data_IF_261965790863
#
_entry.id   IF_261965790863
#
_cell.length_a   1.000
_cell.length_b   1.000
_cell.length_c   1.000
_cell.angle_alpha   90.00
_cell.angle_beta   90.00
_cell.angle_gamma   90.00
#
_symmetry.space_group_name_H-M   'P 1'
#
loop_
_entity.id
_entity.type
_entity.pdbx_description
1 polymer ?
#
# COMPACT_ATOMS: atom_id res chain seq x y z
N UNK A 1 3.93 -67.91 -14.79
CA UNK A 1 3.62 -66.37 -15.68
C UNK A 1 3.55 -65.40 -15.14
N UNK A 2 4.53 -64.74 -15.01
CA UNK A 2 4.16 -63.08 -14.33
C UNK A 2 5.49 -61.89 -15.39
N UNK A 3 4.49 -61.18 -15.73
CA UNK A 3 4.55 -59.79 -15.90
C UNK A 3 5.46 -59.41 -17.55
N UNK A 4 5.18 -58.35 -18.21
CA UNK A 4 5.60 -57.00 -18.00
C UNK A 4 4.55 -55.93 -18.48
N UNK A 5 4.79 -54.60 -17.77
CA UNK A 5 5.27 -53.47 -17.88
C UNK A 5 3.98 -52.37 -18.83
N UNK A 6 3.70 -51.50 -18.29
CA UNK A 6 3.21 -49.72 -18.65
C UNK A 6 1.89 -49.74 -19.24
N UNK A 7 1.65 -48.16 -19.11
CA UNK A 7 2.20 -47.43 -19.73
C UNK A 7 1.91 -46.08 -18.32
N UNK A 8 2.82 -45.20 -18.38
CA UNK A 8 3.36 -44.07 -17.82
C UNK A 8 1.78 -43.42 -18.46
N UNK A 9 1.20 -42.63 -17.28
CA UNK A 9 -0.03 -41.59 -17.48
C UNK A 9 0.61 -39.98 -16.70
N UNK A 10 1.23 -39.44 -17.99
CA UNK A 10 1.53 -38.28 -17.74
C UNK A 10 0.26 -37.25 -17.46
N UNK A 11 -0.03 -36.82 -16.14
CA UNK A 11 -0.70 -36.05 -15.68
C UNK A 11 -0.16 -34.62 -15.50
N UNK A 12 -0.92 -33.67 -16.13
CA UNK A 12 -0.23 -32.25 -16.70
C UNK A 12 0.13 -31.67 -15.48
N UNK A 13 1.22 -30.95 -15.59
CA UNK A 13 1.68 -30.44 -14.20
C UNK A 13 1.42 -29.21 -13.54
N UNK A 14 -0.17 -28.52 -14.25
CA UNK A 14 -1.06 -27.66 -13.63
C UNK A 14 -1.95 -27.61 -12.16
N UNK A 15 -1.25 -28.86 -12.08
CA UNK A 15 -2.25 -29.30 -10.44
C UNK A 15 -1.00 -28.77 -9.36
N UNK A 16 0.27 -28.71 -9.64
CA UNK A 16 1.24 -28.15 -8.59
C UNK A 16 1.08 -26.10 -8.01
N UNK A 17 0.30 -25.72 -8.95
CA UNK A 17 0.52 -24.53 -9.23
C UNK A 17 -0.99 -24.44 -8.02
N UNK A 18 -1.89 -24.55 -8.09
CA UNK A 18 -2.91 -24.52 -7.46
C UNK A 18 -2.62 -25.08 -6.07
N UNK A 19 -1.85 -26.03 -5.70
CA UNK A 19 -1.48 -26.33 -4.67
C UNK A 19 -0.22 -25.08 -3.86
N UNK A 20 0.66 -24.73 -4.77
CA UNK A 20 1.29 -23.23 -3.78
C UNK A 20 0.89 -22.04 -3.78
N UNK A 21 -0.62 -21.91 -4.36
CA UNK A 21 -1.01 -20.71 -4.04
C UNK A 21 -1.87 -20.79 -2.58
N UNK A 22 -2.11 -21.98 -2.39
CA UNK A 22 -3.18 -22.45 -1.12
C UNK A 22 -2.24 -22.83 -0.05
N UNK A 23 -0.76 -23.27 -0.02
CA UNK A 23 -0.25 -23.28 0.64
C UNK A 23 0.57 -22.09 1.68
N UNK A 24 0.25 -21.14 1.11
CA UNK A 24 0.64 -19.78 1.12
C UNK A 24 -0.35 -19.12 2.57
N UNK A 25 -1.54 -20.03 2.29
CA UNK A 25 -2.87 -19.17 2.93
C UNK A 25 -2.81 -20.85 4.65
N UNK A 26 -2.29 -21.76 4.05
CA UNK A 26 -1.71 -22.33 5.62
C UNK A 26 -0.91 -23.50 5.93
N UNK A 27 -0.19 -22.73 7.22
CA UNK A 27 0.70 -23.30 8.24
C UNK A 27 1.91 -23.63 8.02
N UNK A 28 2.98 -23.24 8.47
CA UNK A 28 4.31 -23.93 9.46
C UNK A 28 5.45 -24.40 8.08
N UNK A 29 6.35 -24.09 8.90
CA UNK A 29 7.90 -23.96 9.68
C UNK A 29 8.95 -24.53 9.21
N UNK A 30 10.16 -23.93 9.32
CA UNK A 30 10.57 -24.27 10.33
C UNK A 30 12.22 -24.03 10.31
N UNK A 31 12.42 -23.19 11.18
CA UNK A 31 14.30 -23.36 12.30
C UNK A 31 15.18 -22.29 10.80
N UNK A 32 15.91 -21.43 11.09
CA UNK A 32 16.83 -20.65 12.80
C UNK A 32 18.06 -20.22 12.36
N UNK A 33 18.06 -19.07 13.60
CA UNK A 33 19.47 -18.55 13.85
C UNK A 33 20.54 -17.58 13.08
N UNK A 34 21.08 -16.74 13.29
CA UNK A 34 21.68 -15.91 14.20
C UNK A 34 22.12 -14.26 14.01
N UNK A 35 22.56 -13.45 14.09
CA UNK A 35 23.30 -12.46 13.98
C UNK A 35 22.96 -11.23 14.70
N UNK A 36 23.36 -11.02 16.29
CA UNK A 36 23.27 -9.60 16.62
C UNK A 36 24.85 -8.73 16.09
N UNK A 37 24.88 -7.59 16.12
CA UNK A 37 25.81 -6.64 16.69
C UNK A 37 25.53 -5.23 16.84
N UNK A 38 25.96 -5.19 17.80
CA UNK A 38 26.19 -4.04 19.02
C UNK A 38 27.41 -2.83 18.32
N UNK A 39 27.21 -1.59 18.65
CA UNK A 39 28.01 -0.72 19.38
C UNK A 39 27.16 0.38 18.35
N UNK A 40 26.88 1.80 19.57
CA UNK A 40 27.83 1.89 20.54
C UNK A 40 28.34 3.30 19.89
N UNK A 41 27.90 4.64 20.43
CA UNK A 41 27.60 5.97 20.20
C UNK A 41 28.51 6.68 20.84
N UNK A 42 29.14 7.69 20.41
CA UNK A 42 29.05 9.38 21.02
C UNK A 42 29.63 10.21 20.33
N UNK A 43 28.53 11.44 20.67
CA UNK A 43 28.45 12.75 20.07
C UNK A 43 29.77 13.44 20.28
N UNK A 44 30.01 14.02 19.40
CA UNK A 44 30.99 15.34 19.34
C UNK A 44 30.35 16.58 18.82
N UNK A 45 31.07 17.56 19.54
CA UNK A 45 30.45 19.19 19.23
C UNK A 45 30.44 19.96 17.67
N UNK A 46 30.13 20.58 17.67
CA UNK A 46 30.05 22.28 16.92
C UNK A 46 31.26 22.93 17.01
N UNK A 47 31.56 24.01 16.03
CA UNK A 47 32.18 25.01 16.03
C UNK A 47 31.03 26.30 15.63
N UNK A 48 31.46 27.36 16.43
CA UNK A 48 30.52 28.41 16.07
C UNK A 48 30.71 29.18 14.46
N UNK A 49 30.56 29.78 13.87
CA UNK A 49 30.42 30.93 13.26
C UNK A 49 29.69 32.13 12.80
N UNK A 50 29.81 33.27 13.95
CA UNK A 50 29.17 34.57 12.77
C UNK A 50 28.11 34.81 12.82
N UNK A 51 27.12 35.75 13.34
CA UNK A 51 26.04 36.39 13.02
C UNK A 51 26.71 37.16 11.76
N UNK A 52 26.16 38.03 11.03
CA UNK A 52 26.47 38.80 10.28
C UNK A 52 24.53 38.94 9.66
N UNK A 53 23.97 40.33 10.35
CA UNK A 53 22.93 40.86 10.04
C UNK A 53 23.12 41.27 8.69
N UNK A 54 21.49 40.83 7.61
CA UNK A 54 21.71 41.30 6.23
C UNK A 54 20.13 41.35 6.26
N UNK A 55 19.42 42.30 5.34
CA UNK A 55 18.30 42.95 5.40
C UNK A 55 17.01 42.03 5.05
N UNK A 56 15.78 42.58 5.95
CA UNK A 56 14.53 41.83 5.57
C UNK A 56 14.04 41.66 4.32
N UNK A 57 14.23 40.29 3.45
CA UNK A 57 13.49 41.01 2.27
C UNK A 57 12.08 40.60 2.61
N UNK A 58 10.71 41.89 2.15
CA UNK A 58 9.77 41.76 2.27
C UNK A 58 9.05 40.51 1.89
N UNK A 59 8.15 39.62 2.74
CA UNK A 59 7.35 39.00 2.95
C UNK A 59 6.76 38.47 1.46
N UNK A 60 6.65 37.92 0.98
CA UNK A 60 5.72 37.31 0.08
C UNK A 60 4.42 37.36 0.22
N UNK A 61 3.34 37.96 -0.31
CA UNK A 61 1.97 37.54 0.16
C UNK A 61 1.42 36.47 -0.05
N UNK A 62 1.41 35.43 0.79
CA UNK A 62 0.94 33.99 0.79
C UNK A 62 -0.11 34.33 -0.78
N UNK A 63 0.16 32.87 -1.24
CA UNK A 63 -0.45 32.97 -2.30
C UNK A 63 -2.14 32.68 -1.74
N UNK A 64 -3.08 33.74 -2.25
CA UNK A 64 -4.39 33.01 -1.97
C UNK A 64 -4.79 31.87 -2.40
N UNK A 65 -4.34 31.05 -1.64
CA UNK A 65 -4.79 29.77 -2.02
C UNK A 65 -6.14 29.59 -3.03
N UNK A 66 -5.96 29.10 -4.44
CA UNK A 66 -6.90 29.11 -5.45
C UNK A 66 -7.84 28.41 -5.15
N UNK A 67 -9.47 28.48 -4.55
CA UNK A 67 -10.37 27.91 -4.51
C UNK A 67 -10.51 26.61 -4.71
N UNK A 68 -10.39 25.44 -4.31
CA UNK A 68 -10.50 23.74 -4.73
C UNK A 68 -11.63 23.85 -5.69
N UNK A 69 -11.85 22.99 -6.49
CA UNK A 69 -12.96 22.44 -7.19
C UNK A 69 -14.06 22.33 -6.07
N UNK A 70 -15.39 22.42 -6.44
CA UNK A 70 -16.39 21.95 -5.39
C UNK A 70 -16.16 19.94 -5.46
N UNK A 71 -16.48 19.56 -3.92
CA UNK A 71 -15.89 18.14 -4.25
C UNK A 71 -13.96 17.90 -3.78
N UNK A 72 -13.38 18.66 -4.49
CA UNK A 72 -11.95 18.32 -4.24
C UNK A 72 -11.35 18.23 -3.10
N UNK A 73 -11.77 19.01 -1.62
CA UNK A 73 -11.21 18.93 -0.45
C UNK A 73 -11.28 17.67 -0.19
N UNK A 74 -10.37 17.17 0.54
CA UNK A 74 -10.34 15.79 1.50
C UNK A 74 -11.52 16.01 2.55
N UNK A 75 -12.20 14.91 3.28
CA UNK A 75 -13.26 15.14 4.46
C UNK A 75 -12.13 15.57 5.22
N UNK A 76 -10.80 15.37 5.52
CA UNK A 76 -10.49 15.48 6.92
C UNK A 76 -9.75 17.15 6.33
N UNK A 77 -9.69 17.73 5.20
CA UNK A 77 -9.23 18.80 4.97
C UNK A 77 -7.53 19.03 4.92
N UNK A 78 -6.89 17.94 4.18
CA UNK A 78 -5.73 17.90 3.28
C UNK A 78 -5.35 18.63 2.49
N UNK A 79 -4.52 19.14 2.25
CA UNK A 79 -4.25 20.60 0.90
C UNK A 79 -4.20 19.29 0.32
N UNK A 80 -4.37 19.84 -1.23
CA UNK A 80 -3.78 19.31 -2.64
C UNK A 80 -5.11 19.01 -3.52
N UNK A 81 -4.81 19.33 -4.95
CA UNK A 81 -6.00 18.60 -6.14
C UNK A 81 -5.06 18.58 -6.63
N UNK A 82 -5.55 17.14 -7.98
CA UNK A 82 -4.79 17.20 -9.14
C UNK A 82 -5.54 16.92 -10.04
N UNK A 83 -5.71 17.69 -11.52
CA UNK A 83 -6.47 17.12 -12.46
C UNK A 83 -5.58 15.84 -13.36
N UNK A 84 -4.15 15.80 -13.50
CA UNK A 84 -3.09 14.93 -13.80
C UNK A 84 -2.04 14.33 -12.75
N UNK A 85 -1.47 12.92 -12.52
CA UNK A 85 -0.85 12.75 -12.16
C UNK A 85 0.36 13.58 -12.08
N UNK A 86 1.00 13.71 -10.61
CA UNK A 86 2.15 14.45 -10.61
C UNK A 86 3.33 13.45 -10.14
N UNK A 87 3.36 12.56 -10.21
CA UNK A 87 3.98 11.60 -9.94
C UNK A 87 4.83 11.04 -11.00
N UNK A 88 5.79 11.57 -11.12
CA UNK A 88 6.88 11.28 -12.19
C UNK A 88 8.36 10.40 -11.67
N UNK A 89 8.17 10.91 -10.41
CA UNK A 89 9.30 10.36 -9.44
C UNK A 89 9.10 10.16 -7.85
N UNK A 90 9.81 9.37 -7.52
CA UNK A 90 8.89 8.61 -5.88
C UNK A 90 9.16 9.94 -4.88
N UNK A 91 7.76 10.09 -4.19
CA UNK A 91 7.70 11.18 -3.49
C UNK A 91 8.80 10.94 -1.98
N UNK A 92 8.58 12.02 -1.84
CA UNK A 92 9.43 11.73 -0.37
C UNK A 92 8.53 11.32 1.18
N UNK A 93 8.93 9.91 1.75
CA UNK A 93 8.16 9.38 2.35
C UNK A 93 8.39 9.16 4.09
N UNK A 94 7.66 9.42 4.89
CA UNK A 94 8.02 9.43 5.86
C UNK A 94 7.07 7.80 6.28
N UNK A 95 8.23 6.65 6.86
CA UNK A 95 7.29 5.24 6.71
C UNK A 95 7.01 4.55 8.26
N UNK A 96 5.92 4.51 8.20
CA UNK A 96 5.48 4.04 10.02
C UNK A 96 4.83 2.12 9.43
N UNK A 97 5.52 1.42 10.54
CA UNK A 97 4.65 0.09 10.36
C UNK A 97 3.11 0.24 10.87
N UNK A 98 2.68 -0.57 10.01
CA UNK A 98 1.25 -1.02 9.80
C UNK A 98 1.23 -2.42 9.52
N UNK A 99 0.25 -3.25 10.71
CA UNK A 99 0.43 -5.01 10.53
C UNK A 99 2.08 -5.21 10.43
N UNK A 100 1.83 -5.75 9.49
CA UNK A 100 3.55 -6.34 8.67
C UNK A 100 4.26 -5.45 7.72
N UNK A 101 3.85 -4.53 7.07
CA UNK A 101 4.09 -3.64 6.22
C UNK A 101 4.69 -2.26 6.60
N UNK A 102 5.68 -1.40 5.98
CA UNK A 102 6.23 0.14 6.46
C UNK A 102 5.41 0.51 5.45
N UNK A 103 4.52 1.74 5.74
CA UNK A 103 3.62 2.49 4.66
C UNK A 103 4.22 3.97 5.16
N UNK A 104 3.24 4.56 3.73
CA UNK A 104 3.64 5.89 4.12
C UNK A 104 2.67 6.41 5.34
N UNK A 105 3.56 7.74 5.66
CA UNK A 105 2.41 8.71 6.74
C UNK A 105 3.02 10.06 7.00
N UNK A 106 2.04 10.91 5.88
CA UNK A 106 1.89 12.08 5.80
C UNK A 106 0.81 13.00 6.46
N UNK A 107 0.60 12.89 7.60
CA UNK A 107 -0.88 13.29 8.09
C UNK A 107 -1.51 14.67 8.06
N UNK A 108 -0.48 15.61 7.24
CA UNK A 108 -0.54 17.09 7.01
C UNK A 108 -0.33 17.38 5.29
N UNK A 109 0.03 16.58 4.97
CA UNK A 109 -0.01 16.29 3.12
C UNK A 109 -0.36 15.24 3.03
N UNK A 110 -0.14 14.75 2.50
CA UNK A 110 -0.58 13.56 1.32
C UNK A 110 -1.51 12.07 2.25
N UNK A 111 -1.16 12.27 3.25
CA UNK A 111 -2.10 11.68 4.33
C UNK A 111 -1.82 10.24 4.47
N UNK A 112 -2.00 9.59 5.83
CA UNK A 112 -3.66 9.45 6.06
C UNK A 112 -3.41 10.37 7.24
N UNK A 113 -4.64 11.04 7.18
CA UNK A 113 -4.70 12.80 8.04
C UNK A 113 -5.42 12.00 9.09
N UNK A 114 -6.61 11.23 9.18
CA UNK A 114 -6.80 10.31 10.43
C UNK A 114 -6.32 8.91 10.68
N UNK A 115 -5.77 8.45 11.72
CA UNK A 115 -6.11 7.54 12.02
C UNK A 115 -7.25 7.37 13.41
N UNK A 116 -8.43 6.40 12.80
CA UNK A 116 -9.58 6.26 13.90
C UNK A 116 -9.15 5.65 14.75
N UNK A 117 -10.13 5.29 15.99
CA UNK A 117 -9.81 4.58 17.40
C UNK A 117 -9.94 3.41 17.31
N UNK A 118 -10.86 2.86 16.40
CA UNK A 118 -10.16 1.23 15.33
C UNK A 118 -9.05 0.97 14.86
N UNK A 119 -7.90 1.72 14.65
CA UNK A 119 -6.79 1.96 14.12
C UNK A 119 -6.52 2.44 12.20
N UNK A 120 -8.13 2.51 12.27
CA UNK A 120 -7.72 2.66 10.76
C UNK A 120 -7.37 3.99 10.29
N UNK A 121 -6.63 3.91 8.86
CA UNK A 121 -6.10 5.07 8.49
C UNK A 121 -6.62 5.55 6.89
N UNK A 122 -6.72 6.44 7.20
CA UNK A 122 -7.57 7.14 6.11
C UNK A 122 -7.84 8.65 5.99
N UNK A 123 -8.55 9.26 5.15
CA UNK A 123 -8.58 10.85 4.75
C UNK A 123 -6.71 10.51 3.90
N UNK A 124 -7.31 10.52 2.70
CA UNK A 124 -5.95 10.95 1.96
C UNK A 124 -5.75 12.26 1.11
N UNK A 125 -5.13 13.06 0.49
CA UNK A 125 -5.55 14.16 -0.16
C UNK A 125 -5.68 13.74 -1.68
N UNK A 126 -6.35 14.77 -2.46
CA UNK A 126 -7.18 14.75 -3.62
C UNK A 126 -6.11 14.30 -4.92
N UNK A 127 -5.13 14.06 -4.61
CA UNK A 127 -3.74 13.76 -5.74
C UNK A 127 -3.28 12.67 -5.60
N UNK A 128 -2.45 12.56 -7.00
CA UNK A 128 -2.10 10.86 -7.23
C UNK A 128 -1.13 10.55 -5.73
N UNK A 129 -0.11 11.38 -5.26
CA UNK A 129 0.58 10.93 -3.82
C UNK A 129 -0.40 10.54 -2.77
N UNK A 130 -1.54 11.22 -2.89
CA UNK A 130 -2.25 10.92 -1.98
C UNK A 130 -2.96 9.11 -2.33
N UNK A 131 -3.41 9.06 -3.21
CA UNK A 131 -3.94 7.63 -3.86
C UNK A 131 -3.05 6.71 -3.78
N UNK A 132 -1.85 6.88 -3.97
CA UNK A 132 -0.62 6.31 -3.87
C UNK A 132 -0.14 5.53 -2.14
N UNK A 133 -0.58 6.76 -1.21
CA UNK A 133 -0.36 6.48 0.45
C UNK A 133 -1.83 5.65 0.78
N UNK A 134 -2.84 6.11 -0.45
CA UNK A 134 -3.52 5.20 0.19
C UNK A 134 -3.77 3.60 -0.11
N UNK A 135 -3.43 3.31 -1.35
CA UNK A 135 -3.61 1.82 -1.77
C UNK A 135 -1.84 1.25 -0.50
N UNK A 136 -1.21 1.61 -0.45
CA UNK A 136 -0.06 1.55 0.45
C UNK A 136 -0.46 1.27 1.67
N UNK A 137 -0.86 1.99 2.58
CA UNK A 137 -2.03 1.69 4.05
C UNK A 137 -2.90 0.73 3.66
N UNK A 138 -3.73 0.61 2.92
CA UNK A 138 -4.41 -0.34 2.42
C UNK A 138 -4.14 -2.20 2.50
N UNK A 139 -2.97 -1.80 2.16
CA UNK A 139 -2.18 -3.08 1.66
C UNK A 139 -2.31 -3.36 3.32
N UNK A 140 -1.06 -2.15 3.98
CA UNK A 140 -0.49 -2.77 5.25
C UNK A 140 -1.67 -3.17 6.40
N UNK A 141 -2.68 -2.25 6.29
CA UNK A 141 -3.97 -2.75 6.73
C UNK A 141 -4.87 -3.80 6.73
N UNK A 142 -4.31 -4.67 5.48
CA UNK A 142 -4.75 -5.81 4.89
C UNK A 142 -4.08 -7.27 6.17
N UNK A 143 -3.06 -6.86 6.37
CA UNK A 143 -1.89 -7.43 6.90
C UNK A 143 -1.86 -7.83 8.45
N UNK A 144 -2.80 -7.08 9.02
CA UNK A 144 -3.44 -6.70 10.32
C UNK A 144 -4.50 -7.59 10.49
N UNK A 145 -4.64 -8.22 11.05
CA UNK A 145 -5.69 -9.26 11.63
C UNK A 145 -6.92 -8.19 12.62
N UNK A 146 -6.61 -7.32 13.01
CA UNK A 146 -7.69 -6.45 13.86
C UNK A 146 -8.42 -5.51 12.97
N UNK A 147 -7.54 -5.12 11.95
CA UNK A 147 -8.11 -4.33 10.97
C UNK A 147 -8.75 -4.72 10.07
N UNK A 148 -8.83 -6.28 9.48
CA UNK A 148 -9.27 -6.68 8.17
C UNK A 148 -10.71 -6.45 8.42
N UNK A 149 -11.37 -6.78 9.28
CA UNK A 149 -12.70 -6.22 9.33
C UNK A 149 -14.24 -4.76 9.08
N UNK A 150 -12.67 -4.19 8.96
CA UNK A 150 -12.86 -2.87 8.77
C UNK A 150 -12.43 -2.16 7.24
N UNK A 151 -11.42 -3.00 6.30
CA UNK A 151 -11.15 -2.52 5.15
C UNK A 151 -12.42 -2.19 4.17
N UNK A 152 -13.30 -2.92 4.25
CA UNK A 152 -14.37 -2.96 3.49
C UNK A 152 -14.96 -1.80 3.50
N UNK A 153 -14.87 -1.07 4.73
CA UNK A 153 -15.28 0.40 5.07
C UNK A 153 -14.81 1.58 4.26
N UNK A 154 -13.59 0.94 3.86
CA UNK A 154 -12.49 2.15 3.18
C UNK A 154 -12.79 1.87 1.74
N UNK A 155 -13.42 0.78 0.92
CA UNK A 155 -14.06 0.53 -0.40
C UNK A 155 -15.15 1.41 -0.84
N UNK A 156 -15.43 1.65 -2.70
CA UNK A 156 -15.95 2.55 -2.90
C UNK A 156 -17.82 1.72 -2.53
N UNK A 157 -18.69 3.14 -2.63
CA UNK A 157 -19.99 2.42 -2.70
C UNK A 157 -20.45 0.92 -3.64
N UNK A 158 -21.06 0.14 -3.22
CA UNK A 158 -21.62 -0.40 -4.33
C UNK A 158 -21.86 -1.91 -3.66
N UNK A 159 -22.29 -2.96 -4.54
CA UNK A 159 -22.85 -4.63 -4.40
C UNK A 159 -21.45 -5.21 -3.68
N UNK A 160 -20.70 -4.89 -4.40
CA UNK A 160 -18.46 -5.33 -3.89
C UNK A 160 -18.54 -4.87 -2.22
N UNK A 161 -18.80 -4.14 -2.27
CA UNK A 161 -18.70 -3.47 -0.71
C UNK A 161 -19.29 -4.40 0.29
N UNK A 162 -20.15 -4.22 -0.01
CA UNK A 162 -21.79 -5.53 1.06
C UNK A 162 -21.23 -6.59 0.43
N UNK A 163 -20.79 -7.17 -0.41
CA UNK A 163 -20.63 -8.61 -0.75
C UNK A 163 -19.46 -8.72 0.53
N UNK A 164 -18.21 -7.80 0.06
CA UNK A 164 -16.99 -7.85 1.33
C UNK A 164 -17.33 -7.81 2.28
N UNK A 165 -18.38 -7.03 3.37
CA UNK A 165 -18.75 -6.95 4.67
C UNK A 165 -19.18 -8.02 5.02
N UNK A 166 -19.93 -8.76 4.17
CA UNK A 166 -20.85 -10.23 5.17
C UNK A 166 -19.46 -10.97 4.83
N UNK A 167 -18.43 -11.41 3.68
CA UNK A 167 -17.42 -12.20 4.45
C UNK A 167 -16.69 -11.92 5.42
N UNK A 168 -16.24 -10.45 5.35
CA UNK A 168 -15.36 -9.99 6.72
C UNK A 168 -16.08 -10.63 8.25
N UNK A 169 -17.50 -10.42 8.37
CA UNK A 169 -18.08 -11.10 9.11
C UNK A 169 -18.01 -12.36 9.75
N UNK A 170 -17.68 -13.10 8.33
CA UNK A 170 -17.68 -14.58 8.65
C UNK A 170 -15.99 -14.82 8.81
N UNK A 171 -14.99 -14.18 8.41
CA UNK A 171 -13.30 -14.89 8.08
C UNK A 171 -12.96 -14.62 9.60
N UNK A 172 -12.17 -15.33 9.85
CA UNK A 172 -11.02 -15.62 11.36
C UNK A 172 -10.17 -14.19 11.17
N UNK A 173 -10.53 -13.83 12.72
CA UNK A 173 -9.54 -12.60 12.89
C UNK A 173 -7.97 -12.34 12.93
N UNK A 174 -7.62 -13.58 11.75
CA UNK A 174 -5.64 -14.16 11.91
C UNK A 174 -5.36 -13.31 11.37
N UNK A 175 -4.21 -12.70 11.73
CA UNK A 175 -2.83 -11.65 11.21
C UNK A 175 -2.24 -12.60 9.50
N UNK A 176 -2.22 -12.10 8.77
CA UNK A 176 -1.15 -12.68 7.67
C UNK A 176 0.20 -13.49 8.11
N UNK A 177 0.39 -14.42 7.82
CA UNK A 177 1.88 -15.03 7.75
C UNK A 177 2.75 -14.38 6.62
N UNK A 178 2.20 -13.43 5.92
CA UNK A 178 2.65 -12.89 4.53
C UNK A 178 3.63 -11.90 5.17
N UNK A 179 4.45 -11.23 5.16
CA UNK A 179 5.83 -10.24 4.85
C UNK A 179 5.75 -9.18 3.72
N UNK A 180 5.70 -8.52 3.62
CA UNK A 180 5.39 -7.84 2.44
C UNK A 180 6.31 -6.32 2.80
N UNK A 181 7.28 -5.90 1.70
CA UNK A 181 8.12 -4.70 1.20
C UNK A 181 7.79 -3.84 0.13
N UNK A 182 7.10 -2.76 0.26
CA UNK A 182 7.10 -2.37 -0.72
C UNK A 182 8.29 -1.99 -1.36
N UNK A 183 8.60 -1.90 -2.56
CA UNK A 183 9.60 -1.95 -3.61
C UNK A 183 9.43 -1.08 -4.45
N UNK A 184 8.22 -0.64 -5.14
CA UNK A 184 7.86 0.40 -6.19
C UNK A 184 6.73 0.59 -6.17
N UNK A 185 6.14 1.79 -7.31
CA UNK A 185 5.09 1.58 -7.94
C UNK A 185 4.63 2.56 -9.24
N UNK A 186 3.53 2.38 -9.88
CA UNK A 186 3.07 2.72 -10.80
C UNK A 186 1.87 3.13 -10.53
N UNK A 187 1.72 4.73 -11.50
CA UNK A 187 0.15 5.34 -11.51
C UNK A 187 0.23 4.88 -13.27
N UNK A 188 -0.81 3.81 -13.13
CA UNK A 188 -1.27 3.11 -14.42
C UNK A 188 -2.01 3.92 -15.36
N UNK A 189 -3.20 4.74 -14.35
CA UNK A 189 -4.47 5.69 -15.11
C UNK A 189 -4.50 6.34 -13.97
N UNK A 190 -4.51 8.15 -14.30
CA UNK A 190 -5.04 9.10 -13.31
C UNK A 190 -6.09 10.15 -13.83
N UNK A 191 -7.40 10.40 -13.04
CA UNK A 191 -8.24 11.00 -13.12
C UNK A 191 -8.45 11.75 -11.85
N UNK A 192 -9.36 13.22 -11.76
CA UNK A 192 -9.81 13.75 -10.20
C UNK A 192 -11.30 12.67 -9.48
N UNK A 193 -11.37 11.63 -10.52
CA UNK A 193 -12.71 10.97 -9.82
C UNK A 193 -12.29 9.82 -10.04
N UNK A 194 -11.24 9.52 -10.54
CA UNK A 194 -10.26 7.66 -10.43
C UNK A 194 -9.12 7.15 -10.94
N UNK A 195 -8.37 6.30 -10.35
CA UNK A 195 -7.27 6.13 -10.39
C UNK A 195 -6.83 4.89 -10.39
N UNK A 196 -6.14 3.75 -10.97
CA UNK A 196 -5.39 2.80 -10.91
C UNK A 196 -3.57 3.15 -10.58
N UNK A 197 -3.78 2.31 -9.31
CA UNK A 197 -2.13 2.60 -8.94
C UNK A 197 -1.87 0.93 -8.29
N UNK A 198 -0.81 0.84 -8.97
CA UNK A 198 -0.32 -0.64 -8.88
C UNK A 198 1.35 -0.75 -7.99
N UNK A 199 1.37 -1.07 -7.20
CA UNK A 199 2.30 -1.31 -6.15
C UNK A 199 3.21 -2.92 -6.35
N UNK A 200 3.78 -2.33 -6.52
CA UNK A 200 5.52 -3.63 -6.28
C UNK A 200 5.97 -3.80 -4.89
N UNK A 201 5.46 -5.16 -4.23
CA UNK A 201 6.13 -5.44 -3.70
C UNK A 201 6.94 -6.94 -3.61
N UNK A 202 8.28 -6.59 -2.25
CA UNK A 202 8.87 -8.12 -2.14
C UNK A 202 8.14 -8.80 -1.26
N UNK A 203 7.85 -10.06 -1.24
CA UNK A 203 7.49 -10.69 -0.34
C UNK A 203 8.39 -11.27 0.61
N UNK A 204 8.94 -10.81 1.36
CA UNK A 204 10.11 -11.23 2.40
C UNK A 204 10.16 -12.17 3.11
N UNK A 205 8.87 -13.14 3.50
CA UNK A 205 8.57 -14.25 3.83
C UNK A 205 8.69 -15.25 2.81
N UNK A 206 9.09 -15.14 1.41
CA UNK A 206 9.14 -16.21 0.47
C UNK A 206 10.28 -15.64 -0.49
N UNK A 207 11.63 -15.81 0.22
CA UNK A 207 12.57 -15.52 -0.71
C UNK A 207 12.83 -13.81 -1.89
N UNK A 208 11.49 -12.89 -1.12
CA UNK A 208 11.83 -12.07 -1.48
C UNK A 208 11.24 -11.87 -3.49
N UNK A 209 10.48 -12.58 -3.46
CA UNK A 209 9.71 -12.66 -4.81
C UNK A 209 8.96 -11.26 -4.85
N UNK A 210 9.14 -10.74 -6.22
CA UNK A 210 8.31 -9.12 -6.31
C UNK A 210 6.93 -9.79 -6.91
N UNK A 211 5.70 -9.33 -6.27
CA UNK A 211 4.34 -9.22 -6.82
C UNK A 211 4.04 -7.96 -7.48
N UNK A 212 2.82 -7.51 -7.83
CA UNK A 212 2.48 -6.45 -8.28
C UNK A 212 0.71 -6.94 -7.82
N UNK A 213 0.54 -5.61 -7.59
CA UNK A 213 -0.47 -5.11 -6.33
C UNK A 213 -1.71 -3.83 -6.88
N UNK A 214 -1.95 -4.15 -8.30
CA UNK A 214 -3.10 -3.10 -8.69
C UNK A 214 -4.52 -3.06 -8.37
N UNK A 215 -4.83 -2.21 -7.93
CA UNK A 215 -6.36 -1.32 -7.13
C UNK A 215 -6.41 0.03 -7.57
N UNK A 216 -7.99 0.01 -8.85
CA UNK A 216 -8.54 1.21 -8.78
C UNK A 216 -9.23 1.66 -7.55
N UNK A 217 -8.62 2.97 -7.61
CA UNK A 217 -9.04 3.91 -6.18
C UNK A 217 -10.34 4.72 -7.24
N UNK A 218 -11.51 5.05 -6.45
CA UNK A 218 -12.33 6.43 -6.64
C UNK A 218 -12.40 7.17 -6.05
N UNK A 219 -12.62 8.76 -5.86
CA UNK A 219 -12.57 10.04 -5.37
C UNK A 219 -14.29 9.83 -4.83
N UNK A 220 -14.55 9.37 -3.66
CA UNK A 220 -15.78 9.48 -3.11
C UNK A 220 -16.20 10.30 -1.54
N UNK A 221 -16.76 11.21 -1.02
CA UNK A 221 -16.59 11.44 -0.26
C UNK A 221 -16.03 12.23 0.55
N UNK A 222 -14.64 13.17 -0.17
CA UNK A 222 -13.38 13.68 0.57
C UNK A 222 -12.65 12.65 0.48
N UNK A 223 -12.96 11.52 0.06
CA UNK A 223 -11.16 10.27 0.24
C UNK A 223 -11.41 9.65 -1.14
N UNK A 224 -10.04 9.03 -1.25
CA UNK A 224 -9.83 7.82 -1.98
C UNK A 224 -10.53 6.52 -1.23
N UNK A 225 -11.37 5.82 -2.29
CA UNK A 225 -11.97 4.47 -1.72
C UNK A 225 -11.32 3.21 -3.02
N UNK A 226 -11.31 2.12 -2.73
CA UNK A 226 -11.03 1.11 -3.77
C UNK A 226 -11.94 0.23 -4.30
N UNK A 227 -11.95 0.28 -5.86
CA UNK A 227 -13.28 -0.31 -6.20
C UNK A 227 -13.09 -2.18 -5.84
N UNK A 228 -13.99 -2.44 -5.48
CA UNK A 228 -14.65 -4.04 -5.72
C UNK A 228 -15.58 -4.25 -6.73
N UNK A 229 -15.65 -5.77 -7.34
CA UNK A 229 -16.01 -6.25 -7.96
C UNK A 229 -17.51 -6.96 -7.25
N UNK A 230 -18.50 -7.19 -7.90
CA UNK A 230 -19.78 -7.29 -7.34
C UNK A 230 -19.93 -8.29 -6.29
N UNK A 231 -19.09 -9.26 -6.37
CA UNK A 231 -18.73 -10.48 -5.28
C UNK A 231 -17.29 -10.17 -4.57
N UNK A 232 -17.45 -8.98 -3.86
CA UNK A 232 -16.31 -8.37 -3.17
C UNK A 232 -15.10 -8.63 -3.19
N UNK A 233 -14.46 -9.43 -4.07
CA UNK A 233 -13.35 -9.33 -4.66
C UNK A 233 -12.42 -8.01 -5.44
N UNK A 234 -10.94 -7.41 -5.41
CA UNK A 234 -10.73 -6.88 -6.20
C UNK A 234 -10.72 -7.38 -7.55
N UNK A 235 -10.94 -5.97 -8.35
CA UNK A 235 -11.33 -6.20 -9.47
C UNK A 235 -10.14 -6.65 -10.89
N UNK A 236 -8.99 -6.53 -10.31
CA UNK A 236 -7.77 -6.31 -11.41
C UNK A 236 -6.73 -7.32 -10.33
N UNK A 237 -6.24 -8.86 -10.48
CA UNK A 237 -5.38 -9.77 -10.32
C UNK A 237 -3.83 -9.35 -9.94
N UNK A 238 -3.47 -9.70 -8.46
CA UNK A 238 -1.89 -9.76 -8.46
C UNK A 238 -1.56 -10.83 -9.38
N UNK A 239 0.24 -10.67 -9.77
CA UNK A 239 1.14 -11.26 -10.43
C UNK A 239 2.26 -10.82 -10.02
N UNK A 240 3.29 -11.90 -10.63
CA UNK A 240 4.51 -12.00 -9.98
C UNK A 240 5.34 -10.92 -11.06
N UNK A 241 6.27 -10.54 -10.62
CA UNK A 241 7.09 -9.42 -11.37
C UNK A 241 8.53 -10.72 -12.10
N UNK A 242 9.07 -10.07 -12.48
CA UNK A 242 10.13 -10.81 -12.43
C UNK A 242 11.27 -9.69 -12.77
N UNK A 243 10.94 -8.11 -12.32
CA UNK A 243 12.07 -7.24 -12.10
C UNK A 243 11.38 -5.74 -11.70
N UNK A 244 11.90 -4.83 -11.08
CA UNK A 244 11.14 -3.59 -11.10
C UNK A 244 10.82 -2.70 -12.21
N UNK A 245 11.05 -3.20 -13.80
CA UNK A 245 10.79 -2.60 -14.92
C UNK A 245 9.97 -1.84 -14.95
N UNK A 246 9.61 -0.46 -15.49
CA UNK A 246 8.57 0.34 -15.64
C UNK A 246 7.78 1.05 -14.23
N UNK A 247 8.00 0.33 -12.86
CA UNK A 247 8.14 0.90 -12.15
C UNK A 247 9.09 2.35 -11.75
N UNK A 248 8.36 2.89 -10.67
CA UNK A 248 9.37 4.23 -9.89
C UNK A 248 9.74 3.37 -8.45
N UNK A 249 11.02 3.14 -8.67
CA UNK A 249 11.80 2.57 -7.28
C UNK A 249 10.89 3.64 -5.85
N UNK A 250 10.72 2.54 -4.83
CA UNK A 250 10.17 3.77 -3.92
C UNK A 250 10.04 2.34 -2.74
N UNK A 251 10.64 2.79 -1.63
CA UNK A 251 10.83 1.57 -0.85
C UNK A 251 10.72 2.27 0.94
N UNK A 252 10.19 1.33 1.68
CA UNK A 252 9.89 1.85 3.47
C UNK A 252 11.37 1.14 3.28
N UNK A 253 12.43 1.19 4.54
CA UNK A 253 13.14 0.88 4.75
C UNK A 253 13.80 -0.88 5.05
#
# INVERSE_FOLDING_TARGET
MSTPATPFHKRPLWIAIAAFLALVLVGGGIAAATGAFSGGGTQAAAPTSDATAAAEPAAPAAPSASALPDGAASVCGLPGYEETSSLDTAPATTWKLVGTVAVPDDPQGAGPGVTGSDGIRSCYAHTATGALYAVANYIGQSTDGRLKSHIADLAAPGPGKDAAAAKAGASSTSSSSVRLQISGFKIESYSPSETTVDVAAAVTSQGNALVSMPMILKWVDGDWKFELADDGTLPLDSSQLQSLGGYIPWAGA
#
